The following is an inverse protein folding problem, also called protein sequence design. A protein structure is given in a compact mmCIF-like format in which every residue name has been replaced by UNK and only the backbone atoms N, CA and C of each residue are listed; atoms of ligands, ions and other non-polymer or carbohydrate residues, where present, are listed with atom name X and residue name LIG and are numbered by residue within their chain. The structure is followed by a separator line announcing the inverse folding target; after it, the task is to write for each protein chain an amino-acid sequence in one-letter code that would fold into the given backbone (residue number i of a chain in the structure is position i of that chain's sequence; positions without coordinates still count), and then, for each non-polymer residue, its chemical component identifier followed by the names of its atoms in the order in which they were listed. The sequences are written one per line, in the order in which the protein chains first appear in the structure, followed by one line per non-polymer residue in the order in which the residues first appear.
data_IF_420337924250
#
_entry.id   IF_420337924250
#
_cell.length_a   1.000
_cell.length_b   1.000
_cell.length_c   1.000
_cell.angle_alpha   90.00
_cell.angle_beta   90.00
_cell.angle_gamma   90.00
#
_symmetry.space_group_name_H-M   'P 1'
#
loop_
_entity.id
_entity.type
_entity.pdbx_description
1 polymer ?
#
# COMPACT_ATOMS: atom_id res chain seq x y z
N UNK A 1 -1.71 5.82 -4.66
CA UNK A 1 -1.86 5.89 -2.53
C UNK A 1 -3.29 5.82 -2.90
N UNK A 2 -4.35 5.76 -1.08
CA UNK A 2 -5.23 5.90 -1.04
C UNK A 2 -6.24 6.88 -1.22
N UNK A 3 -7.24 7.04 -2.11
CA UNK A 3 -8.42 8.54 -2.29
C UNK A 3 -9.30 7.98 -1.55
N UNK A 4 -8.86 9.26 0.00
CA UNK A 4 -9.40 9.19 0.95
C UNK A 4 -11.47 9.15 0.62
N UNK A 5 -11.82 10.13 -0.25
CA UNK A 5 -13.11 10.10 -0.67
C UNK A 5 -13.73 8.41 -1.20
N UNK A 6 -12.98 8.04 -2.36
CA UNK A 6 -13.27 6.89 -3.00
C UNK A 6 -13.62 5.64 -1.48
N UNK A 7 -12.48 5.67 -0.68
CA UNK A 7 -12.48 4.78 0.31
C UNK A 7 -13.95 5.03 1.34
N UNK A 8 -14.15 6.06 2.08
CA UNK A 8 -15.43 6.49 2.73
C UNK A 8 -16.52 5.78 1.71
N UNK A 9 -16.67 6.51 0.94
CA UNK A 9 -17.83 5.94 -0.48
C UNK A 9 -18.19 4.17 -0.31
N UNK A 10 -16.83 3.81 -0.64
CA UNK A 10 -16.79 2.57 -0.65
C UNK A 10 -17.44 1.90 0.70
N UNK A 11 -16.76 2.14 2.01
CA UNK A 11 -17.49 2.03 3.39
C UNK A 11 -19.12 2.46 3.27
N UNK A 12 -19.50 3.34 3.03
CA UNK A 12 -20.60 3.46 3.19
C UNK A 12 -21.47 2.61 2.06
N UNK A 13 -21.20 2.70 0.83
CA UNK A 13 -22.03 1.59 0.06
C UNK A 13 -21.71 -0.27 0.15
N UNK A 14 -20.98 -0.62 1.69
CA UNK A 14 -20.88 -1.56 1.82
C UNK A 14 -19.48 -2.74 0.59
N UNK A 15 -19.11 -1.87 0.10
CA UNK A 15 -17.72 -2.10 -1.31
C UNK A 15 -16.49 -2.15 -0.47
N UNK A 16 -16.73 -1.71 0.64
CA UNK A 16 -15.25 -1.86 0.92
C UNK A 16 -14.29 -3.00 0.92
N UNK A 17 -12.84 -2.92 0.43
CA UNK A 17 -11.93 -4.22 0.58
C UNK A 17 -12.10 -4.35 2.64
N UNK A 18 -12.35 -5.40 3.29
CA UNK A 18 -12.37 -6.00 3.97
C UNK A 18 -10.66 -6.14 4.98
N UNK A 19 -10.16 -6.44 3.88
CA UNK A 19 -8.53 -6.73 4.03
C UNK A 19 -7.85 -5.45 4.20
N UNK A 20 -8.12 -4.21 3.24
CA UNK A 20 -7.45 -2.85 3.51
C UNK A 20 -8.25 -2.22 4.69
N UNK A 21 -9.72 -2.05 5.06
CA UNK A 21 -10.41 -1.96 5.94
C UNK A 21 -9.11 -2.42 7.31
N UNK A 22 -9.22 -3.81 7.37
CA UNK A 22 -8.43 -4.21 8.72
C UNK A 22 -7.28 -4.01 8.57
N UNK A 23 -6.03 -3.53 7.77
CA UNK A 23 -4.98 -3.36 7.59
C UNK A 23 -5.08 -1.71 8.07
N UNK A 24 -5.87 -0.66 8.01
CA UNK A 24 -6.25 0.86 8.13
C UNK A 24 -6.14 1.25 9.40
N UNK A 25 -7.01 -0.41 10.36
CA UNK A 25 -7.47 -0.09 11.64
C UNK A 25 -6.38 -0.30 12.67
N UNK A 26 -4.93 -1.46 12.13
CA UNK A 26 -4.08 -1.22 13.15
C UNK A 26 -3.28 -0.05 13.13
N UNK A 27 -2.98 1.04 12.19
CA UNK A 27 -2.66 2.19 12.39
C UNK A 27 -3.21 3.18 13.62
N UNK A 28 -4.64 3.18 12.90
CA UNK A 28 -5.53 3.46 13.23
C UNK A 28 -5.67 3.25 14.79
N UNK A 29 -5.91 2.28 15.05
CA UNK A 29 -5.90 1.98 16.96
C UNK A 29 -4.83 2.56 18.06
N UNK A 30 -4.09 2.82 17.42
CA UNK A 30 -2.92 3.62 18.11
C UNK A 30 -3.41 5.19 19.14
N UNK A 31 -3.95 5.57 17.84
CA UNK A 31 -5.16 7.11 18.25
C UNK A 31 -6.14 6.71 18.59
N UNK A 32 -6.46 5.73 18.53
CA UNK A 32 -7.74 5.88 18.92
C UNK A 32 -8.41 5.98 21.01
N UNK A 33 -9.26 7.03 21.20
CA UNK A 33 -9.42 7.12 22.65
C UNK A 33 -9.69 5.70 23.43
N UNK A 34 -9.22 5.24 24.59
CA UNK A 34 -9.21 3.88 25.66
C UNK A 34 -10.77 3.75 25.76
N UNK A 35 -11.42 4.75 26.33
CA UNK A 35 -13.10 4.51 25.67
C UNK A 35 -13.76 3.45 24.93
N UNK A 36 -13.48 4.49 23.68
CA UNK A 36 -13.78 3.66 22.29
C UNK A 36 -13.52 2.47 22.07
N UNK A 37 -12.25 2.37 22.08
CA UNK A 37 -11.59 0.51 22.02
C UNK A 37 -12.26 0.09 22.96
N UNK A 38 -12.31 0.01 24.82
CA UNK A 38 -13.12 -0.53 25.68
C UNK A 38 -14.98 -1.24 24.90
N UNK A 39 -15.73 0.04 24.38
CA UNK A 39 -16.89 0.18 23.71
C UNK A 39 -16.76 -0.71 22.67
N UNK A 40 -15.62 -0.63 21.79
CA UNK A 40 -15.52 -2.30 21.18
C UNK A 40 -14.78 -3.58 21.48
N UNK A 41 -15.09 -3.80 22.88
CA UNK A 41 -14.49 -5.02 23.38
C UNK A 41 -13.08 -5.43 23.10
N UNK A 42 -12.45 -3.94 23.01
CA UNK A 42 -10.71 -4.52 23.10
C UNK A 42 -10.24 -3.77 24.37
N UNK A 43 -9.54 -4.51 25.02
CA UNK A 43 -9.15 -4.56 26.65
C UNK A 43 -7.52 -3.44 26.42
N UNK A 44 -7.19 -3.34 25.24
CA UNK A 44 -5.88 -2.36 25.13
C UNK A 44 -6.03 -2.53 23.79
N UNK A 45 -4.88 -1.18 23.18
CA UNK A 45 -4.27 -0.54 22.11
C UNK A 45 -3.79 -1.76 20.97
N UNK A 46 -2.86 -2.64 22.16
CA UNK A 46 -2.09 -3.83 21.19
C UNK A 46 -3.35 -4.71 21.32
N UNK A 47 -3.85 -5.09 21.82
CA UNK A 47 -4.92 -6.24 21.82
C UNK A 47 -6.01 -5.76 20.17
N UNK A 48 -6.27 -4.43 20.34
CA UNK A 48 -6.42 -4.29 18.85
C UNK A 48 -5.90 -4.16 17.76
N UNK A 49 -4.68 -3.92 17.69
CA UNK A 49 -3.68 -4.16 16.42
C UNK A 49 -3.74 -5.70 16.05
N UNK A 50 -2.79 -6.56 17.38
CA UNK A 50 -3.07 -7.58 17.06
C UNK A 50 -4.06 -8.04 16.52
N UNK A 51 -5.71 -8.37 16.85
CA UNK A 51 -6.77 -8.87 16.14
C UNK A 51 -6.94 -8.30 14.77
N UNK A 52 -6.42 -6.76 14.55
CA UNK A 52 -6.52 -6.42 13.24
C UNK A 52 -5.86 -7.12 12.17
N UNK A 53 -4.37 -6.98 12.76
CA UNK A 53 -3.52 -8.07 12.23
C UNK A 53 -3.46 -9.25 12.04
N UNK A 54 -4.00 -10.07 12.84
CA UNK A 54 -4.57 -11.27 12.53
C UNK A 54 -5.56 -11.55 11.92
N UNK A 55 -6.62 -10.66 11.41
CA UNK A 55 -7.71 -10.87 10.58
C UNK A 55 -7.24 -10.56 9.11
N UNK A 56 -6.69 -9.49 9.20
CA UNK A 56 -5.71 -8.82 7.75
C UNK A 56 -5.11 -10.13 6.99
N UNK A 57 -4.05 -10.59 7.93
CA UNK A 57 -2.79 -12.23 7.93
C UNK A 57 -3.83 -13.22 7.06
N UNK A 58 -5.29 -13.12 7.71
CA UNK A 58 -5.61 -14.48 7.44
C UNK A 58 -6.79 -14.24 6.23
N UNK A 59 -7.34 -12.64 5.62
CA UNK A 59 -7.75 -12.42 4.47
C UNK A 59 -6.64 -12.30 3.48
N UNK A 60 -5.44 -11.54 3.13
CA UNK A 60 -4.43 -12.27 2.72
C UNK A 60 -4.41 -13.53 2.13
N UNK A 61 -4.01 -14.30 3.36
CA UNK A 61 -3.97 -15.98 3.58
C UNK A 61 -4.86 -16.75 2.12
N UNK A 62 -5.84 -16.59 2.80
CA UNK A 62 -7.59 -16.61 1.58
C UNK A 62 -7.82 -16.27 0.27
N UNK A 63 -6.63 -15.69 0.09
CA UNK A 63 -7.04 -14.69 -1.18
C UNK A 63 -8.28 -13.89 -1.32
N UNK A 64 -9.23 -13.50 -0.77
CA UNK A 64 -10.13 -12.90 -0.30
C UNK A 64 -10.13 -11.94 -1.35
N UNK A 65 -9.03 -10.96 -1.44
CA UNK A 65 -8.69 -9.75 -2.19
C UNK A 65 -8.00 -10.18 -3.79
N UNK A 66 -8.94 -10.43 -5.06
CA UNK A 66 -8.63 -10.06 -6.30
C UNK A 66 -7.98 -8.28 -6.59
N UNK A 67 -8.22 -7.43 -5.89
CA UNK A 67 -7.52 -6.48 -6.23
C UNK A 67 -5.98 -6.27 -5.71
N UNK A 68 -5.02 -6.49 -7.21
CA UNK A 68 -3.71 -6.43 -7.05
C UNK A 68 -2.95 -5.12 -6.29
N UNK A 69 -3.91 -3.93 -6.71
CA UNK A 69 -3.68 -2.44 -6.07
C UNK A 69 -3.58 -2.98 -4.79
N UNK A 70 -5.48 -3.21 -4.13
CA UNK A 70 -5.53 -2.95 -2.53
C UNK A 70 -4.43 -3.71 -1.81
N UNK A 71 -4.32 -5.48 -2.51
CA UNK A 71 -3.00 -5.95 -2.21
C UNK A 71 -2.01 -5.39 -1.72
N UNK A 72 -1.64 -4.49 -2.86
CA UNK A 72 -0.02 -3.74 -2.88
C UNK A 72 0.08 -2.74 -1.62
N UNK A 73 -1.33 -1.65 -1.69
CA UNK A 73 -1.63 -0.60 -0.32
C UNK A 73 -1.43 -1.44 0.91
N UNK A 74 -2.19 -2.27 0.87
CA UNK A 74 -2.11 -3.25 2.21
C UNK A 74 -0.69 -4.03 2.81
N UNK A 75 0.03 -4.25 1.63
CA UNK A 75 0.93 -4.39 2.34
C UNK A 75 1.91 -3.67 2.35
N UNK A 76 2.11 -2.42 1.83
CA UNK A 76 2.88 -1.68 2.62
C UNK A 76 2.84 -0.81 3.73
N UNK A 77 1.62 -0.66 4.15
CA UNK A 77 0.89 -0.61 5.04
C UNK A 77 1.37 -1.54 6.44
N UNK A 78 1.31 -2.37 5.85
CA UNK A 78 1.65 -3.61 6.90
C UNK A 78 3.42 -3.38 7.12
N UNK A 79 4.11 -3.44 6.08
CA UNK A 79 5.21 -3.20 6.47
C UNK A 79 5.90 -1.95 7.35
N UNK A 80 4.68 -0.87 7.73
CA UNK A 80 5.27 -0.38 8.74
C UNK A 80 4.49 -0.35 9.94
N UNK A 81 3.77 -1.58 10.17
CA UNK A 81 3.37 -1.96 11.53
C UNK A 81 4.13 -2.61 12.56
N UNK A 82 4.74 -2.05 13.54
CA UNK A 82 5.31 -2.59 14.38
C UNK A 82 4.75 -3.43 15.53
N UNK A 83 4.79 -4.62 15.67
CA UNK A 83 4.22 -5.07 17.05
C UNK A 83 5.08 -5.45 18.39
N UNK A 84 4.47 -5.60 19.08
CA UNK A 84 5.06 -6.04 20.55
C UNK A 84 5.50 -6.90 20.76
N UNK A 85 4.78 -8.72 19.71
CA UNK A 85 5.62 -9.22 19.74
C UNK A 85 6.05 -9.97 18.02
N UNK A 86 7.29 -11.08 18.10
CA UNK A 86 7.69 -11.12 16.83
C UNK A 86 6.24 -12.18 15.83
N UNK A 87 6.28 -12.02 14.83
CA UNK A 87 5.45 -12.92 13.87
C UNK A 87 6.04 -13.97 12.83
N UNK A 88 5.85 -14.46 11.93
CA UNK A 88 5.85 -15.33 10.98
C UNK A 88 6.48 -14.33 9.55
N UNK A 89 5.08 -13.11 9.70
CA UNK A 89 4.77 -12.48 8.39
C UNK A 89 5.30 -11.19 9.08
N UNK A 90 6.57 -10.83 9.05
CA UNK A 90 7.62 -9.40 9.63
C UNK A 90 7.81 -8.36 8.58
N UNK A 91 7.91 -7.51 9.14
CA UNK A 91 8.61 -6.73 7.75
C UNK A 91 9.20 -7.20 6.36
N UNK A 92 10.11 -8.05 6.87
CA UNK A 92 10.59 -8.46 5.16
C UNK A 92 9.55 -9.08 4.77
N UNK A 93 8.77 -9.88 5.24
CA UNK A 93 8.02 -10.59 4.52
C UNK A 93 7.07 -9.46 3.32
N UNK A 94 6.31 -8.99 4.52
CA UNK A 94 5.41 -7.69 3.42
C UNK A 94 6.05 -7.08 2.57
N UNK A 95 7.25 -6.82 3.30
CA UNK A 95 8.37 -5.87 1.81
C UNK A 95 8.67 -6.62 0.37
N UNK A 96 9.00 -7.65 0.60
CA UNK A 96 8.77 -8.77 -0.34
C UNK A 96 7.45 -8.56 -1.32
N UNK A 97 6.28 -9.18 -0.39
CA UNK A 97 5.43 -8.90 -0.88
C UNK A 97 4.88 -7.85 -1.97
N UNK A 98 5.01 -6.94 -1.05
CA UNK A 98 4.94 -5.38 -1.98
C UNK A 98 5.68 -5.16 -3.32
N UNK A 99 6.84 -5.42 -3.33
CA UNK A 99 7.57 -5.48 -4.80
C UNK A 99 7.03 -6.52 -5.30
N UNK A 100 7.06 -7.67 -5.07
CA UNK A 100 6.18 -8.39 -6.21
C UNK A 100 4.95 -8.07 -6.62
N UNK A 101 3.85 -7.41 -5.88
CA UNK A 101 2.75 -6.75 -6.69
C UNK A 101 3.12 -5.45 -7.21
N UNK A 102 3.95 -4.88 -6.47
CA UNK A 102 4.77 -3.80 -7.60
C UNK A 102 5.30 -4.39 -9.28
N UNK A 103 5.66 -4.84 -8.91
CA UNK A 103 6.61 -5.71 -10.11
C UNK A 103 5.37 -5.89 -10.96
N UNK A 104 4.25 -7.00 -10.53
CA UNK A 104 3.06 -7.02 -11.10
C UNK A 104 1.84 -5.91 -12.20
N UNK A 105 1.53 -4.82 -11.17
CA UNK A 105 1.48 -3.80 -11.59
C UNK A 105 1.76 -3.27 -13.20
N UNK A 106 3.38 -3.23 -13.23
CA UNK A 106 3.99 -3.05 -13.97
C UNK A 106 4.36 -1.46 -13.71
N UNK A 107 4.17 -0.83 -12.11
CA UNK A 107 4.38 0.56 -11.53
C UNK A 107 5.17 1.61 -12.02
N UNK A 108 6.73 0.86 -13.10
CA UNK A 108 7.50 1.24 -13.58
C UNK A 108 6.79 2.02 -14.79
N UNK A 109 6.36 1.47 -15.57
CA UNK A 109 5.39 2.31 -16.83
C UNK A 109 4.69 3.38 -16.53
N UNK A 110 4.00 3.28 -15.20
CA UNK A 110 2.27 4.72 -15.17
C UNK A 110 3.76 5.89 -14.34
N UNK A 111 4.67 5.38 -13.57
CA UNK A 111 5.64 6.78 -12.71
C UNK A 111 6.43 7.60 -13.89
N UNK A 112 6.79 7.01 -15.17
CA UNK A 112 7.81 7.85 -16.29
C UNK A 112 6.50 8.56 -16.64
N UNK A 113 6.38 9.90 -16.30
CA UNK A 113 5.97 11.16 -16.91
C UNK A 113 6.41 11.28 -18.60
N UNK A 114 5.60 11.01 -19.71
CA UNK A 114 5.89 10.96 -21.03
C UNK A 114 7.45 12.37 -21.22
N UNK A 115 8.73 11.97 -20.72
CA UNK A 115 9.12 12.81 -21.58
C UNK A 115 8.95 12.76 -22.69
N UNK A 116 8.52 13.49 -23.56
CA UNK A 116 8.65 14.06 -24.94
C UNK A 116 9.99 14.24 -25.28
N UNK A 117 10.49 13.40 -25.87
CA UNK A 117 11.49 13.33 -26.48
C UNK A 117 11.25 14.96 -27.39
N UNK A 118 11.39 16.08 -27.51
CA UNK A 118 11.41 16.97 -28.44
C UNK A 118 12.61 16.15 -29.74
N UNK A 119 11.52 16.13 -30.73
CA UNK A 119 13.11 15.24 -31.98
C UNK A 119 12.86 17.21 -32.56
N UNK A 120 13.94 17.85 -32.11
CA UNK A 120 14.66 18.95 -32.83
C UNK A 120 15.39 19.16 -32.36
N UNK A 121 16.77 18.81 -32.34
CA UNK A 121 18.31 19.74 -32.68
C UNK A 121 19.21 18.58 -32.85
N UNK A 122 19.21 17.90 -34.21
CA UNK A 122 20.34 17.37 -34.59
C UNK A 122 20.17 18.11 -35.91
N UNK A 123 20.91 19.35 -36.08
CA UNK A 123 21.75 19.82 -36.83
C UNK A 123 22.57 21.63 -36.76
N UNK A 124 23.83 20.80 -36.05
CA UNK A 124 24.48 22.00 -35.72
C UNK A 124 25.91 21.63 -35.01
N UNK A 125 26.31 20.27 -35.55
CA UNK A 125 27.72 20.27 -35.64
C UNK A 125 28.15 19.24 -36.40
N UNK A 126 28.02 19.89 -37.71
CA UNK A 126 28.82 18.67 -38.84
C UNK A 126 29.23 19.68 -39.91
N UNK A 127 29.28 21.21 -39.66
CA UNK A 127 29.84 22.03 -40.57
C UNK A 127 31.35 22.78 -40.13
N UNK A 128 31.92 22.23 -39.12
CA UNK A 128 33.20 22.75 -38.64
C UNK A 128 34.61 21.87 -38.96
N UNK A 129 34.72 20.66 -40.00
CA UNK A 129 35.93 20.17 -39.90
C UNK A 129 36.33 20.09 -42.24
N UNK A 130 35.89 20.91 -42.73
CA UNK A 130 35.97 20.76 -43.90
C UNK A 130 36.53 22.19 -44.47
N UNK A 131 37.41 22.77 -43.74
CA UNK A 131 38.32 23.73 -44.15
C UNK A 131 39.80 23.92 -44.03
N UNK A 132 40.62 22.93 -44.08
CA UNK A 132 42.05 23.42 -44.48
C UNK A 132 42.57 22.36 -45.37
#
# INVERSE_FOLDING_TARGET
MINRVDFIRGYQSGDCSLFLLCVLLIPASLHAPADELSTCGFASRSAAQESFFTKARLLHGFAVEDGTLLLLQGSIILCMVILDHPTDRDFGYWFHNAIRLAIKLDVRNTFVPSLTVVPGSSNACTNLLTRQ
#
